data_IF_384023719367
#
_entry.id   IF_384023719367
#
_cell.length_a   1.000
_cell.length_b   1.000
_cell.length_c   1.000
_cell.angle_alpha   90.00
_cell.angle_beta   90.00
_cell.angle_gamma   90.00
#
_symmetry.space_group_name_H-M   'P 1'
#
loop_
_entity.id
_entity.type
_entity.pdbx_description
1 polymer ?
#
# COMPACT_ATOMS: atom_id res chain seq x y z
N UNK A 1 34.66 15.91 4.73
CA UNK A 1 34.33 14.66 4.46
C UNK A 1 32.69 14.62 5.08
N UNK A 2 32.53 15.33 6.46
CA UNK A 2 30.86 15.32 6.69
C UNK A 2 30.05 16.43 5.54
N UNK A 3 30.84 17.18 5.30
CA UNK A 3 30.31 18.91 4.38
C UNK A 3 30.08 18.43 2.76
N UNK A 4 30.66 17.03 2.38
CA UNK A 4 30.50 16.27 1.05
C UNK A 4 29.19 15.38 1.42
N UNK A 5 29.13 14.87 2.16
CA UNK A 5 27.78 14.05 2.72
C UNK A 5 26.39 14.97 2.51
N UNK A 6 26.44 16.13 3.55
CA UNK A 6 25.33 17.10 3.37
C UNK A 6 24.78 17.19 1.76
N UNK A 7 25.86 17.49 0.88
CA UNK A 7 25.64 18.02 -0.46
C UNK A 7 25.05 16.95 -1.10
N UNK A 8 25.71 15.70 -1.23
CA UNK A 8 25.49 14.51 -1.55
C UNK A 8 23.77 13.59 -1.38
N UNK A 9 23.44 14.19 0.17
CA UNK A 9 21.91 14.19 0.66
C UNK A 9 21.04 14.95 0.04
N UNK A 10 21.60 16.12 -0.17
CA UNK A 10 21.08 17.33 -0.40
C UNK A 10 20.26 17.22 -1.86
N UNK A 11 21.87 16.86 -2.61
CA UNK A 11 21.42 16.61 -4.29
C UNK A 11 20.62 15.19 -4.39
N UNK A 12 20.17 14.14 -4.23
CA UNK A 12 19.10 13.22 -4.22
C UNK A 12 18.50 13.20 -3.23
N UNK A 13 17.69 13.89 -2.64
CA UNK A 13 16.88 14.16 -1.82
C UNK A 13 15.53 13.56 -1.71
N UNK A 14 15.30 13.12 -3.22
CA UNK A 14 13.82 12.41 -3.51
C UNK A 14 14.30 11.11 -3.49
N UNK A 15 15.42 10.56 -3.72
CA UNK A 15 15.97 9.13 -3.71
C UNK A 15 15.58 8.77 -2.67
N UNK A 16 15.30 9.41 -1.10
CA UNK A 16 15.05 8.74 0.03
C UNK A 16 13.30 9.16 0.64
N UNK A 17 13.22 8.15 1.81
CA UNK A 17 12.06 8.38 2.17
C UNK A 17 12.07 9.34 3.37
N UNK A 18 11.13 10.38 3.24
CA UNK A 18 11.11 11.31 4.50
C UNK A 18 9.53 10.86 4.95
N UNK A 19 9.50 12.14 6.48
CA UNK A 19 8.27 11.95 7.16
C UNK A 19 7.39 12.58 6.63
N UNK A 20 7.79 13.60 5.36
CA UNK A 20 6.91 14.12 4.63
C UNK A 20 6.38 13.53 3.06
N UNK A 21 7.90 12.59 2.71
CA UNK A 21 7.13 12.02 1.91
C UNK A 21 7.63 10.32 2.01
N UNK A 22 6.95 9.91 2.62
CA UNK A 22 6.93 8.72 3.45
C UNK A 22 7.53 7.15 1.76
N UNK A 23 7.10 7.69 1.32
CA UNK A 23 7.45 6.69 -0.18
C UNK A 23 8.17 7.12 -1.04
N UNK A 24 8.69 8.38 -1.09
CA UNK A 24 9.86 8.69 -1.69
C UNK A 24 9.60 8.84 -3.45
N UNK A 25 9.57 9.09 -3.71
CA UNK A 25 9.81 9.26 -5.75
C UNK A 25 9.43 7.77 -6.26
N UNK A 26 8.50 7.09 -5.16
CA UNK A 26 7.98 5.65 -6.15
C UNK A 26 7.37 5.98 -7.36
N UNK A 27 7.36 5.43 -8.49
CA UNK A 27 6.55 5.47 -9.36
C UNK A 27 5.84 4.22 -9.57
N UNK A 28 4.22 4.32 -9.70
CA UNK A 28 3.71 3.42 -9.38
C UNK A 28 3.91 2.71 -10.79
N UNK A 29 3.48 0.93 -10.75
CA UNK A 29 3.83 -0.14 -11.91
C UNK A 29 2.33 -0.29 -11.64
N UNK A 30 1.48 -0.59 -12.79
CA UNK A 30 0.21 -1.26 -13.12
C UNK A 30 0.25 -2.98 -13.50
N UNK A 31 -0.13 -3.70 -12.06
CA UNK A 31 0.06 -5.13 -12.42
C UNK A 31 -1.37 -6.04 -12.88
N UNK A 32 -1.18 -6.50 -13.42
CA UNK A 32 -2.77 -7.28 -13.99
C UNK A 32 -2.39 -8.57 -13.19
N UNK A 33 -3.34 -9.14 -12.71
CA UNK A 33 -2.97 -10.55 -11.68
C UNK A 33 -4.19 -11.08 -12.45
N UNK A 34 -3.53 -12.27 -13.20
CA UNK A 34 -4.97 -13.13 -13.80
C UNK A 34 -5.35 -14.59 -12.67
N UNK A 35 -5.85 -15.21 -11.67
CA UNK A 35 -5.85 -16.08 -11.34
C UNK A 35 -6.02 -17.36 -12.42
N UNK A 36 -5.59 -18.53 -12.14
CA UNK A 36 -5.21 -19.55 -13.44
C UNK A 36 -6.23 -20.32 -12.85
N UNK A 37 -7.21 -20.29 -12.53
CA UNK A 37 -8.79 -20.92 -11.54
C UNK A 37 -10.39 -20.16 -12.42
N UNK A 38 -11.04 -20.87 -13.31
CA UNK A 38 -12.25 -20.34 -13.16
C UNK A 38 -12.85 -20.54 -12.46
N UNK A 39 -14.19 -19.78 -12.02
CA UNK A 39 -15.28 -20.17 -11.18
C UNK A 39 -15.61 -21.20 -11.21
N UNK A 40 -16.01 -22.21 -10.07
CA UNK A 40 -16.04 -21.29 -8.88
C UNK A 40 -14.65 -21.43 -7.66
N UNK A 41 -14.08 -20.35 -7.27
CA UNK A 41 -13.05 -20.36 -6.80
C UNK A 41 -12.89 -20.94 -5.22
N UNK A 42 -11.72 -21.85 -5.36
CA UNK A 42 -11.78 -22.63 -4.07
C UNK A 42 -11.92 -21.83 -2.98
N UNK A 43 -12.58 -22.63 -2.09
CA UNK A 43 -13.27 -22.10 -0.81
C UNK A 43 -12.09 -21.63 0.08
N UNK A 44 -10.55 -21.55 -0.24
CA UNK A 44 -9.64 -20.72 0.57
C UNK A 44 -9.60 -19.55 0.35
N UNK A 45 -10.27 -18.77 -0.95
CA UNK A 45 -10.32 -17.68 -0.84
C UNK A 45 -11.42 -17.06 -0.32
N UNK A 46 -12.81 -17.83 0.26
CA UNK A 46 -13.60 -17.17 1.13
C UNK A 46 -13.67 -17.24 2.28
N UNK A 47 -12.27 -17.61 3.31
CA UNK A 47 -12.46 -17.46 4.75
C UNK A 47 -12.41 -16.27 5.04
N UNK A 48 -13.28 -15.87 6.51
CA UNK A 48 -13.70 -14.83 6.72
C UNK A 48 -12.41 -14.43 7.56
N UNK A 49 -12.23 -13.21 8.28
CA UNK A 49 -11.45 -12.25 8.53
C UNK A 49 -10.96 -12.87 9.94
N UNK A 50 -9.39 -13.54 9.95
CA UNK A 50 -8.98 -13.66 11.08
C UNK A 50 -9.40 -12.91 12.18
N UNK A 51 -10.06 -13.44 13.41
CA UNK A 51 -10.16 -12.87 14.92
C UNK A 51 -8.99 -12.11 15.56
N UNK A 52 -8.57 -10.48 16.13
CA UNK A 52 -7.90 -10.03 16.39
C UNK A 52 -8.18 -9.56 18.15
N UNK A 53 -6.81 -9.29 18.57
CA UNK A 53 -6.97 -8.56 19.71
C UNK A 53 -7.60 -7.56 19.89
N UNK A 54 -8.41 -6.54 20.86
CA UNK A 54 -8.17 -5.01 20.55
C UNK A 54 -7.24 -4.56 20.39
N UNK A 55 -6.63 -4.77 21.58
CA UNK A 55 -4.84 -3.55 21.36
C UNK A 55 -4.69 -3.84 19.98
N UNK A 56 -4.56 -4.78 19.17
CA UNK A 56 -4.14 -4.80 17.88
C UNK A 56 -4.78 -4.00 16.98
N UNK A 57 -5.76 -3.93 17.13
CA UNK A 57 -7.10 -3.39 16.33
C UNK A 57 -6.63 -1.99 16.44
N UNK A 58 -6.65 -1.14 17.33
CA UNK A 58 -6.53 0.10 17.32
C UNK A 58 -5.11 0.67 16.87
N UNK A 59 -4.02 0.18 17.01
CA UNK A 59 -2.31 0.00 16.30
C UNK A 59 -2.47 -0.32 14.56
N UNK A 60 -3.46 -0.87 14.50
CA UNK A 60 -3.71 -1.29 12.60
C UNK A 60 -5.04 -0.26 12.31
N UNK A 61 -5.66 -0.11 12.99
CA UNK A 61 -6.70 1.08 12.27
C UNK A 61 -5.73 2.43 12.04
N UNK A 62 -4.63 2.95 12.83
CA UNK A 62 -3.86 4.07 12.52
C UNK A 62 -3.20 4.09 11.30
N UNK A 63 -3.02 2.54 11.13
CA UNK A 63 -2.14 2.73 10.10
C UNK A 63 -2.47 2.33 8.59
N UNK A 64 -3.45 1.72 9.00
CA UNK A 64 -4.59 1.33 7.76
C UNK A 64 -5.37 3.10 7.25
N UNK A 65 -5.64 3.78 7.94
CA UNK A 65 -5.38 5.35 7.68
C UNK A 65 -4.72 6.30 7.17
N UNK A 66 -3.45 5.90 7.58
CA UNK A 66 -2.27 6.33 6.97
C UNK A 66 -2.39 5.83 5.68
N UNK A 67 -2.26 4.19 5.41
CA UNK A 67 -2.08 3.92 4.24
C UNK A 67 -3.15 4.30 2.83
N UNK A 68 -4.70 4.47 3.76
CA UNK A 68 -5.67 5.25 2.80
C UNK A 68 -5.22 6.82 1.94
N UNK A 69 -4.58 7.65 3.34
CA UNK A 69 -4.54 9.11 2.97
C UNK A 69 -3.41 9.31 1.82
N UNK A 70 -2.19 8.33 1.77
CA UNK A 70 -0.56 7.79 0.46
C UNK A 70 -1.71 7.32 -0.24
N UNK A 71 -2.90 7.08 -0.79
CA UNK A 71 -3.26 6.42 -1.52
C UNK A 71 -2.77 4.64 -2.17
N UNK A 72 -1.98 4.57 -1.21
CA UNK A 72 -2.23 2.91 -1.30
C UNK A 72 -2.91 1.72 -1.31
N UNK A 73 -3.93 2.24 -0.31
CA UNK A 73 -4.96 1.34 0.07
C UNK A 73 -6.32 2.37 -0.14
N UNK A 74 -7.51 1.80 -1.08
CA UNK A 74 -8.42 2.19 -1.09
C UNK A 74 -9.24 1.55 -0.71
N UNK A 75 -10.82 2.26 -0.04
CA UNK A 75 -12.14 0.82 -0.03
C UNK A 75 -13.01 0.31 -1.22
N UNK A 76 -13.10 -0.54 -1.30
CA UNK A 76 -13.97 -1.52 -2.47
C UNK A 76 -15.47 -1.53 -2.13
N UNK A 77 -16.14 -1.72 -2.87
CA UNK A 77 -17.11 -2.62 -2.84
C UNK A 77 -16.86 -4.03 -2.25
N UNK A 78 -18.42 -4.58 -1.56
CA UNK A 78 -17.87 -6.17 -0.84
C UNK A 78 -18.48 -6.70 -2.49
N UNK A 79 -17.49 -7.48 -3.47
CA UNK A 79 -17.74 -8.23 -4.51
C UNK A 79 -18.26 -6.77 -5.58
N UNK A 80 -17.75 -6.06 -5.54
CA UNK A 80 -17.53 -4.92 -6.48
C UNK A 80 -16.74 -5.18 -7.52
N UNK A 81 -16.77 -4.82 -8.93
CA UNK A 81 -15.68 -4.96 -9.69
C UNK A 81 -15.08 -3.69 -9.64
N UNK A 82 -14.00 -3.86 -9.33
CA UNK A 82 -12.93 -2.85 -9.01
C UNK A 82 -11.89 -2.64 -10.29
N UNK A 83 -12.92 -1.92 -10.99
CA UNK A 83 -12.01 -0.43 -12.50
C UNK A 83 -10.50 0.07 -11.91
N UNK A 84 -9.61 -0.64 -12.67
CA UNK A 84 -8.13 0.03 -12.44
C UNK A 84 -8.58 1.25 -12.89
N UNK A 85 -8.34 2.11 -12.23
CA UNK A 85 -8.60 3.31 -12.84
C UNK A 85 -7.23 4.17 -13.42
N UNK A 86 -6.64 3.72 -15.48
CA UNK A 86 -5.73 4.31 -15.56
C UNK A 86 -5.79 5.88 -15.69
N UNK A 87 -4.81 6.71 -15.33
CA UNK A 87 -4.22 8.05 -15.27
C UNK A 87 -2.94 7.79 -15.18
#
# INVERSE_FOLDING_TARGET
MKENLIVILSQYREAYSSDNEPLGAIKGHEVDIMLNVEIPYPSLLRGPAYSYRARAREALEAYLNELMKLGVLRTVEHNGEVEVANT
#
